data_IF_503385939741
#
_entry.id   IF_503385939741
#
_cell.length_a   1.000
_cell.length_b   1.000
_cell.length_c   1.000
_cell.angle_alpha   90.00
_cell.angle_beta   90.00
_cell.angle_gamma   90.00
#
_symmetry.space_group_name_H-M   'P 1'
#
loop_
_entity.id
_entity.type
_entity.pdbx_description
1 polymer ?
#
# COMPACT_ATOMS: atom_id res chain seq x y z
N UNK A 1 -1.96 4.44 22.20
CA UNK A 1 -2.33 3.96 21.20
C UNK A 1 -1.27 2.77 20.62
N UNK A 2 -1.87 1.66 20.50
CA UNK A 2 -0.81 0.14 20.21
C UNK A 2 -0.86 0.80 18.72
N UNK A 3 0.56 0.41 17.67
CA UNK A 3 1.14 0.22 16.92
C UNK A 3 0.77 -0.40 15.84
N UNK A 4 -0.54 -0.91 16.45
CA UNK A 4 -0.93 -2.32 15.48
C UNK A 4 -2.05 -1.85 14.45
N UNK A 5 -2.22 -0.92 13.87
CA UNK A 5 -3.31 -1.02 12.91
C UNK A 5 -2.39 0.07 11.65
N UNK A 6 -1.47 -0.10 11.19
CA UNK A 6 -0.86 0.87 10.14
C UNK A 6 -1.15 -0.31 8.84
N UNK A 7 -2.00 0.45 8.05
CA UNK A 7 -2.30 -0.66 6.60
C UNK A 7 -1.09 -0.96 5.95
N UNK A 8 -0.38 -1.99 5.23
CA UNK A 8 0.01 -2.77 5.02
C UNK A 8 0.64 -1.68 3.47
N UNK A 9 -0.53 -1.09 2.76
CA UNK A 9 0.16 -0.21 1.71
C UNK A 9 1.34 1.13 2.13
N UNK A 10 0.71 1.39 3.49
CA UNK A 10 1.20 1.98 4.52
C UNK A 10 3.04 1.83 4.51
N UNK A 11 3.08 1.13 4.89
CA UNK A 11 4.29 0.45 5.10
C UNK A 11 5.12 0.13 3.92
N UNK A 12 4.51 -0.75 3.24
CA UNK A 12 5.37 -0.62 1.97
C UNK A 12 5.55 0.25 0.94
N UNK A 13 6.04 1.47 1.88
CA UNK A 13 6.20 2.70 1.28
C UNK A 13 7.54 3.92 1.50
N UNK A 14 8.61 3.80 0.75
CA UNK A 14 9.49 4.69 1.10
C UNK A 14 8.82 5.46 2.26
N UNK A 15 10.27 6.43 2.77
CA UNK A 15 10.26 7.67 3.64
C UNK A 15 9.70 8.32 2.36
N UNK A 16 10.70 8.84 1.38
CA UNK A 16 10.36 9.92 0.20
C UNK A 16 8.92 9.75 -0.24
N UNK A 17 7.97 8.24 -0.06
CA UNK A 17 7.06 8.96 -0.66
C UNK A 17 5.69 9.11 0.52
N UNK A 18 6.27 8.91 1.66
CA UNK A 18 5.27 9.19 2.33
C UNK A 18 5.58 11.20 2.77
N UNK A 19 6.59 10.86 2.61
CA UNK A 19 7.09 13.22 2.71
C UNK A 19 6.36 13.92 1.57
N UNK A 20 6.20 12.95 0.00
CA UNK A 20 5.59 13.80 -1.01
C UNK A 20 3.62 13.56 -0.75
N UNK A 21 3.20 12.14 0.36
CA UNK A 21 1.98 12.44 0.28
C UNK A 21 1.61 13.50 1.52
N UNK A 22 2.60 13.63 2.02
CA UNK A 22 2.46 14.49 3.36
C UNK A 22 2.03 16.23 2.68
N UNK A 23 3.20 16.27 1.56
CA UNK A 23 3.22 17.56 1.05
C UNK A 23 2.07 17.81 0.21
N UNK A 24 1.68 16.38 -0.60
CA UNK A 24 0.87 16.88 -1.22
C UNK A 24 -0.67 16.67 -0.78
N UNK A 25 -1.02 16.24 0.42
CA UNK A 25 -2.22 16.78 1.53
C UNK A 25 -2.32 18.57 1.99
N UNK A 26 -0.90 18.71 2.62
CA UNK A 26 -1.01 19.92 3.02
C UNK A 26 -1.25 21.06 1.89
N UNK A 27 -0.93 20.71 0.49
CA UNK A 27 -0.98 21.24 -1.01
C UNK A 27 -2.59 21.22 -1.25
N UNK A 28 -3.68 20.57 -0.79
CA UNK A 28 -4.90 20.27 -0.89
C UNK A 28 -4.67 19.02 -2.29
N UNK A 29 -3.89 18.52 -2.37
CA UNK A 29 -3.76 17.89 -3.91
C UNK A 29 -3.10 18.32 -4.83
N UNK A 30 -2.65 19.76 -5.03
CA UNK A 30 -2.36 20.22 -5.89
C UNK A 30 -0.92 20.61 -6.50
N UNK A 31 -0.91 19.70 -7.84
CA UNK A 31 0.30 19.16 -8.54
C UNK A 31 0.87 20.48 -8.97
N UNK A 32 0.11 21.54 -8.90
CA UNK A 32 1.05 22.84 -9.48
C UNK A 32 1.94 23.36 -8.48
N UNK A 33 1.16 23.72 -7.38
CA UNK A 33 1.97 24.05 -5.53
C UNK A 33 2.84 23.04 -5.59
N UNK A 34 2.68 21.47 -5.97
CA UNK A 34 3.75 20.62 -5.59
C UNK A 34 4.76 21.28 -6.52
N UNK A 35 4.28 21.25 -7.54
CA UNK A 35 5.48 21.71 -8.65
C UNK A 35 6.50 22.80 -8.42
N UNK A 36 5.85 23.94 -8.29
CA UNK A 36 6.39 24.93 -6.85
C UNK A 36 7.10 24.90 -5.99
N UNK A 37 6.83 23.51 -5.06
CA UNK A 37 7.48 23.50 -3.98
C UNK A 37 9.32 22.65 -4.43
N UNK A 38 8.62 21.85 -4.82
CA UNK A 38 9.82 21.08 -5.43
C UNK A 38 10.91 21.77 -6.09
N UNK A 39 10.27 22.77 -7.18
CA UNK A 39 11.24 23.76 -7.81
C UNK A 39 11.10 22.69 -8.96
N UNK A 40 10.74 22.01 -9.45
CA UNK A 40 10.69 21.01 -10.42
C UNK A 40 9.10 21.39 -11.76
N UNK A 41 9.39 20.72 -12.78
CA UNK A 41 8.17 20.92 -13.86
C UNK A 41 6.86 20.24 -13.42
N UNK A 42 5.97 20.45 -13.41
CA UNK A 42 4.18 19.93 -13.13
C UNK A 42 4.64 18.24 -14.02
N UNK A 43 4.73 18.20 -15.14
CA UNK A 43 4.81 16.97 -15.58
C UNK A 43 5.77 16.05 -14.39
N UNK A 44 6.54 16.46 -14.38
CA UNK A 44 7.46 16.06 -13.65
C UNK A 44 6.71 15.05 -12.12
N UNK A 45 6.05 16.16 -11.03
CA UNK A 45 4.87 15.86 -10.33
C UNK A 45 4.55 15.02 -10.45
N UNK A 46 3.65 15.14 -11.64
CA UNK A 46 2.71 14.30 -12.08
C UNK A 46 2.95 12.73 -12.42
N UNK A 47 4.12 12.62 -13.18
CA UNK A 47 4.97 11.40 -13.06
C UNK A 47 5.46 10.39 -11.83
N UNK A 48 5.73 11.68 -10.67
CA UNK A 48 6.10 11.04 -9.47
C UNK A 48 4.61 10.90 -8.80
N UNK A 49 3.58 11.47 -8.98
CA UNK A 49 2.60 11.10 -8.37
C UNK A 49 1.66 9.70 -9.09
N UNK A 50 1.95 9.56 -10.66
CA UNK A 50 1.12 8.25 -10.89
C UNK A 50 2.17 6.87 -10.32
N UNK A 51 3.85 6.89 -10.01
CA UNK A 51 4.46 6.04 -9.76
C UNK A 51 4.09 5.98 -8.37
N UNK A 52 3.51 6.75 -7.24
CA UNK A 52 3.36 6.18 -6.28
C UNK A 52 1.65 5.96 -6.20
N UNK A 53 0.65 5.73 -6.78
CA UNK A 53 -0.46 5.41 -7.53
C UNK A 53 -0.07 4.11 -7.81
N UNK A 54 0.30 3.57 -8.92
CA UNK A 54 0.72 2.50 -9.15
C UNK A 54 1.69 2.16 -8.11
N UNK A 55 2.11 2.22 -7.47
CA UNK A 55 2.79 0.89 -5.83
C UNK A 55 1.95 0.87 -5.16
N UNK A 56 1.32 1.82 -4.72
CA UNK A 56 -0.27 1.67 -3.95
C UNK A 56 -0.88 0.50 -4.25
N UNK A 57 -1.35 0.94 -5.42
CA UNK A 57 -2.14 -0.45 -6.43
C UNK A 57 -1.81 -1.74 -6.17
N UNK A 58 -0.30 -1.80 -6.90
CA UNK A 58 -0.01 -3.54 -6.45
C UNK A 58 0.38 -4.22 -5.56
N UNK A 59 0.72 -3.25 -4.04
CA UNK A 59 0.87 -3.74 -2.74
C UNK A 59 -0.78 -4.68 -2.68
N UNK A 60 -1.86 -3.66 -3.11
CA UNK A 60 -3.48 -3.89 -2.89
C UNK A 60 -3.82 -4.86 -3.86
N UNK A 61 -3.19 -4.96 -4.90
CA UNK A 61 -3.40 -6.42 -5.81
C UNK A 61 -3.02 -7.61 -5.40
N UNK A 62 -1.44 -7.60 -4.53
CA UNK A 62 -0.79 -8.47 -4.16
C UNK A 62 -1.41 -9.30 -3.19
N UNK A 63 -2.03 -8.23 -2.01
CA UNK A 63 -2.87 -8.57 -1.03
C UNK A 63 -3.59 -9.56 -1.25
N UNK A 64 -4.65 -9.11 -2.34
CA UNK A 64 -5.99 -9.67 -2.94
C UNK A 64 -6.05 -11.07 -3.30
N UNK A 65 -4.50 -11.28 -4.31
CA UNK A 65 -4.36 -12.25 -5.17
C UNK A 65 -3.63 -13.69 -4.07
N UNK A 66 -3.13 -13.25 -2.81
CA UNK A 66 -2.70 -13.71 -2.07
C UNK A 66 -4.08 -14.72 -1.36
N UNK A 67 -4.55 -13.57 -0.83
CA UNK A 67 -6.10 -14.07 -0.06
C UNK A 67 -6.85 -14.82 -0.89
N UNK A 68 -6.73 -14.35 -2.05
CA UNK A 68 -7.72 -15.29 -3.64
C UNK A 68 -7.07 -17.02 -3.54
N UNK A 69 -5.50 -16.85 -3.13
CA UNK A 69 -4.97 -18.32 -3.70
C UNK A 69 -5.31 -18.82 -2.54
N UNK A 70 -5.14 -18.17 -0.78
CA UNK A 70 -5.69 -18.88 0.18
C UNK A 70 -6.95 -19.11 -0.08
N UNK A 71 -8.27 -19.08 -0.64
CA UNK A 71 -9.96 -19.10 -0.92
C UNK A 71 -9.67 -20.28 -1.81
N UNK A 72 -9.08 -20.64 -2.93
CA UNK A 72 -9.06 -21.24 -3.72
C UNK A 72 -9.03 -22.64 -3.29
N UNK A 73 -7.22 -22.69 -2.54
CA UNK A 73 -6.88 -24.26 -1.54
C UNK A 73 -8.39 -24.34 -0.80
N UNK A 74 -8.88 -23.80 -0.04
CA UNK A 74 -10.01 -24.34 0.74
C UNK A 74 -11.16 -24.54 0.22
N UNK A 75 -11.45 -24.18 -1.20
CA UNK A 75 -12.37 -24.49 -2.00
C UNK A 75 -12.09 -25.72 -2.84
N UNK A 76 -10.80 -26.26 -3.29
CA UNK A 76 -10.01 -27.19 -3.55
C UNK A 76 -10.25 -28.56 -2.54
N UNK A 77 -10.42 -28.56 -1.15
CA UNK A 77 -10.41 -29.35 -0.04
C UNK A 77 -8.96 -29.36 0.53
N UNK A 78 -8.05 -28.60 0.03
CA UNK A 78 -6.45 -28.79 -0.03
C UNK A 78 -6.36 -28.43 1.87
N UNK A 79 -7.06 -27.07 1.95
CA UNK A 79 -6.35 -26.39 3.32
C UNK A 79 -7.57 -26.17 4.07
N UNK A 80 -7.89 -26.15 5.46
CA UNK A 80 -9.40 -26.42 5.90
C UNK A 80 -9.36 -24.61 6.26
N UNK A 81 -10.78 -24.55 6.48
CA UNK A 81 -10.88 -23.09 6.90
C UNK A 81 -10.55 -22.43 8.04
N UNK A 82 -10.04 -22.98 9.13
CA UNK A 82 -9.67 -22.53 10.05
C UNK A 82 -8.17 -22.25 10.15
N UNK A 83 -7.52 -22.82 9.08
CA UNK A 83 -5.87 -22.97 8.66
C UNK A 83 -5.90 -22.11 8.10
N UNK A 84 -6.91 -21.77 6.81
CA UNK A 84 -6.94 -20.33 6.10
C UNK A 84 -6.97 -19.04 7.00
N UNK A 85 -7.89 -19.49 7.67
CA UNK A 85 -7.97 -17.83 8.77
C UNK A 85 -6.84 -17.85 9.61
N UNK A 86 -5.92 -18.35 9.96
CA UNK A 86 -4.72 -18.27 10.44
C UNK A 86 -3.45 -18.27 9.87
N UNK A 87 -3.46 -18.83 8.43
CA UNK A 87 -2.12 -17.98 7.30
C UNK A 87 -2.22 -16.48 7.14
N UNK A 88 -3.99 -16.40 6.82
CA UNK A 88 -4.15 -14.82 6.41
C UNK A 88 -3.99 -14.12 7.62
N UNK A 89 -3.78 -14.23 8.97
CA UNK A 89 -4.20 -13.23 9.74
C UNK A 89 -2.38 -13.06 10.25
N UNK A 90 -1.90 -14.57 9.80
CA UNK A 90 -0.38 -14.31 10.16
C UNK A 90 0.50 -13.35 9.08
N UNK A 91 -0.18 -13.61 7.33
CA UNK A 91 0.54 -12.91 6.72
C UNK A 91 0.26 -11.46 7.09
N UNK A 92 -0.68 -11.00 6.93
CA UNK A 92 -1.33 -9.53 7.44
C UNK A 92 -0.96 -8.77 8.75
N UNK A 93 -0.19 -9.68 9.90
CA UNK A 93 0.57 -9.75 11.25
C UNK A 93 1.97 -9.53 10.49
N UNK A 94 2.37 -10.13 9.87
CA UNK A 94 3.90 -10.02 9.23
C UNK A 94 4.29 -8.97 8.62
N UNK A 95 3.26 -8.58 7.47
CA UNK A 95 3.37 -7.41 7.10
C UNK A 95 3.61 -5.78 7.57
N UNK A 96 2.66 -6.06 8.65
CA UNK A 96 3.26 -4.92 10.10
C UNK A 96 4.04 -4.38 11.08
N UNK A 97 5.11 -5.77 10.70
CA UNK A 97 6.63 -5.77 11.48
C UNK A 97 7.79 -5.73 11.18
N UNK A 98 8.12 -5.70 9.97
CA UNK A 98 8.78 -5.14 8.34
C UNK A 98 9.13 -3.62 8.37
#
# INVERSE_FOLDING_TARGET
>A
MERQDVPAWVLALEQEHLEFIRKFVLSSGSLKDMATAYQVSYPTVRAKLNQLIERIDSVQQEDVEFVNMIKNLVLDERLSLDVAKTIIDSYRKGQAKE
#
